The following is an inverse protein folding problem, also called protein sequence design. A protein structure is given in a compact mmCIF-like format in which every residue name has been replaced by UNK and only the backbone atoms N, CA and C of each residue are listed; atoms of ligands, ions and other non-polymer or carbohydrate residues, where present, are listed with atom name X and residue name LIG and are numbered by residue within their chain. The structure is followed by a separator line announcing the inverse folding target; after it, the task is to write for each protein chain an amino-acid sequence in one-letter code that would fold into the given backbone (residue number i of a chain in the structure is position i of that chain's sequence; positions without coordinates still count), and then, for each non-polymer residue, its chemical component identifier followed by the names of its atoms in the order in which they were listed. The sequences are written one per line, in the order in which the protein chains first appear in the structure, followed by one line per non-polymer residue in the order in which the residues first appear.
data_IF_238128541677
#
_entry.id   IF_238128541677
#
_cell.length_a   1.000
_cell.length_b   1.000
_cell.length_c   1.000
_cell.angle_alpha   90.00
_cell.angle_beta   90.00
_cell.angle_gamma   90.00
#
_symmetry.space_group_name_H-M   'P 1'
#
loop_
_entity.id
_entity.type
_entity.pdbx_description
1 polymer ?
#
# COMPACT_ATOMS: atom_id res chain seq x y z
N UNK A 1 -22.32 -14.58 -20.17
CA UNK A 1 -21.88 -14.07 -20.62
C UNK A 1 -20.09 -13.26 -19.51
N UNK A 2 -19.11 -13.94 -20.14
CA UNK A 2 -17.98 -13.43 -19.38
C UNK A 2 -17.43 -12.65 -19.61
N UNK A 3 -17.86 -11.32 -18.83
CA UNK A 3 -17.04 -9.97 -18.87
C UNK A 3 -15.78 -10.09 -18.48
N UNK A 4 -14.44 -9.99 -19.37
CA UNK A 4 -13.74 -9.93 -19.24
C UNK A 4 -13.71 -8.15 -18.64
N UNK A 5 -13.13 -8.47 -17.94
CA UNK A 5 -12.77 -7.09 -16.84
C UNK A 5 -11.27 -6.61 -17.64
N UNK A 6 -11.07 -5.85 -18.23
CA UNK A 6 -9.96 -5.27 -18.56
C UNK A 6 -8.44 -5.07 -17.40
N UNK A 7 -9.27 -4.53 -16.15
CA UNK A 7 -8.50 -4.47 -14.97
C UNK A 7 -7.61 -5.77 -14.41
N UNK A 8 -8.62 -7.10 -14.84
CA UNK A 8 -7.74 -8.29 -14.81
C UNK A 8 -7.39 -8.65 -15.90
N UNK A 9 -5.90 -8.80 -15.12
CA UNK A 9 -5.21 -10.18 -15.99
C UNK A 9 -4.97 -11.42 -15.84
N UNK A 10 -5.21 -12.36 -17.19
CA UNK A 10 -5.43 -13.79 -17.43
C UNK A 10 -4.18 -14.73 -16.55
N UNK A 11 -4.89 -15.47 -15.39
CA UNK A 11 -3.97 -15.79 -14.91
C UNK A 11 -3.77 -15.02 -13.61
N UNK A 12 -4.31 -14.42 -13.15
CA UNK A 12 -4.32 -13.63 -11.56
C UNK A 12 -5.35 -13.43 -10.64
N UNK A 13 -5.46 -14.53 -9.92
CA UNK A 13 -6.17 -14.27 -8.98
C UNK A 13 -6.88 -13.27 -8.25
N UNK A 14 -7.95 -12.52 -8.35
CA UNK A 14 -8.39 -11.54 -8.25
C UNK A 14 -9.92 -12.28 -6.88
N UNK A 15 -9.48 -11.46 -5.66
CA UNK A 15 -10.29 -11.72 -4.96
C UNK A 15 -10.39 -10.91 -3.84
N UNK A 16 -11.47 -11.11 -2.60
CA UNK A 16 -12.17 -10.17 -1.94
C UNK A 16 -10.66 -10.06 -0.64
N UNK A 17 -10.08 -9.02 -0.75
CA UNK A 17 -8.49 -8.53 0.30
C UNK A 17 -9.11 -8.20 1.44
N UNK A 18 -8.87 -8.66 2.46
CA UNK A 18 -9.08 -8.27 4.11
C UNK A 18 -8.49 -7.01 4.23
N UNK A 19 -8.72 -6.78 5.48
CA UNK A 19 -7.76 -5.85 6.15
C UNK A 19 -6.75 -6.13 6.02
N UNK A 20 -6.24 -7.50 6.83
CA UNK A 20 -4.83 -8.02 7.35
C UNK A 20 -4.01 -8.03 6.13
N UNK A 21 -4.60 -8.85 5.17
CA UNK A 21 -3.62 -8.59 3.44
C UNK A 21 -3.45 -7.11 2.83
N UNK A 22 -4.26 -6.53 3.00
CA UNK A 22 -3.97 -5.16 3.37
C UNK A 22 -2.82 -3.90 4.07
N UNK A 23 -3.09 -4.37 4.91
CA UNK A 23 -1.95 -4.16 5.77
C UNK A 23 -0.62 -4.67 5.71
N UNK A 24 -0.28 -6.21 5.49
CA UNK A 24 0.73 -6.89 4.72
C UNK A 24 1.68 -6.33 3.86
N UNK A 25 0.40 -5.66 2.65
CA UNK A 25 1.25 -5.36 1.04
C UNK A 25 2.00 -3.77 1.47
N UNK A 26 1.00 -2.91 2.51
CA UNK A 26 1.75 -1.77 3.13
C UNK A 26 3.26 -1.95 3.68
N UNK A 27 3.32 -2.88 3.71
CA UNK A 27 4.58 -2.74 4.57
C UNK A 27 5.99 -2.95 3.17
N UNK A 28 5.29 -3.47 2.35
CA UNK A 28 6.45 -3.21 1.19
C UNK A 28 6.32 -1.77 0.18
N UNK A 29 5.43 -1.17 0.65
CA UNK A 29 5.82 -0.10 -0.25
C UNK A 29 6.61 0.86 0.21
N UNK A 30 7.40 1.70 -0.66
CA UNK A 30 8.21 2.69 -1.05
C UNK A 30 7.64 3.79 -0.40
N UNK A 31 8.48 5.18 -0.45
CA UNK A 31 7.76 6.42 0.11
C UNK A 31 6.57 7.11 -0.89
N UNK A 32 6.77 6.50 -2.25
CA UNK A 32 6.55 7.42 -2.66
C UNK A 32 4.63 6.47 -2.88
N UNK A 33 4.84 5.23 -3.05
CA UNK A 33 3.69 4.33 -3.00
C UNK A 33 2.70 4.91 -1.80
N UNK A 34 3.35 4.98 -0.59
CA UNK A 34 3.09 5.47 0.56
C UNK A 34 2.21 6.73 0.49
N UNK A 35 2.55 7.78 -0.31
CA UNK A 35 1.99 8.81 -0.31
C UNK A 35 0.67 8.97 -1.24
N UNK A 36 0.96 8.47 -2.94
CA UNK A 36 0.14 7.91 -3.24
C UNK A 36 -1.21 7.44 -2.74
N UNK A 37 -1.09 6.11 -1.62
CA UNK A 37 -2.04 5.71 -1.02
C UNK A 37 -2.92 6.34 -0.75
N UNK A 38 -2.09 7.50 0.19
CA UNK A 38 -3.09 8.56 1.13
C UNK A 38 -3.73 9.40 0.51
N UNK A 39 -3.33 9.56 -0.77
CA UNK A 39 -4.59 9.88 -1.76
C UNK A 39 -5.68 9.71 -2.14
N UNK A 40 -6.09 8.50 -1.81
CA UNK A 40 -7.41 7.46 -1.63
C UNK A 40 -8.25 7.95 -1.33
N UNK A 41 -9.58 8.27 -1.67
CA UNK A 41 -10.38 8.29 -0.46
C UNK A 41 -11.23 7.39 -0.29
N UNK A 42 -11.78 7.55 1.08
CA UNK A 42 -12.02 5.75 1.37
C UNK A 42 -11.75 5.04 2.39
N UNK A 43 -10.17 5.27 2.51
CA UNK A 43 -9.02 4.47 3.05
C UNK A 43 -9.83 4.19 4.47
N UNK A 44 -9.58 3.00 4.78
CA UNK A 44 -10.10 2.00 6.34
C UNK A 44 -9.26 3.32 6.95
N UNK A 45 -9.52 3.85 8.05
CA UNK A 45 -8.46 4.42 9.09
C UNK A 45 -7.11 3.46 9.78
N UNK A 46 -7.58 2.47 10.13
CA UNK A 46 -6.22 1.47 10.26
C UNK A 46 -5.72 1.48 9.30
N UNK A 47 -5.87 1.29 7.85
CA UNK A 47 -4.96 1.10 7.10
C UNK A 47 -4.05 2.73 6.68
N UNK A 48 -4.49 3.73 6.80
CA UNK A 48 -4.38 4.65 6.79
C UNK A 48 -3.15 5.13 7.90
N UNK A 49 -3.46 5.08 9.06
CA UNK A 49 -2.22 4.92 10.45
C UNK A 49 -1.16 3.92 9.59
N UNK A 50 -1.21 2.71 9.31
CA UNK A 50 -0.19 1.85 8.96
C UNK A 50 0.45 2.53 7.34
N UNK A 51 -0.23 3.34 7.08
CA UNK A 51 0.95 4.11 5.78
C UNK A 51 1.37 4.99 6.26
N UNK A 52 0.61 5.93 7.22
CA UNK A 52 1.68 7.13 7.74
C UNK A 52 2.88 6.35 8.89
N UNK A 53 2.18 5.54 9.72
CA UNK A 53 3.87 4.75 10.38
C UNK A 53 4.63 4.07 9.44
N UNK A 54 4.33 4.00 8.23
CA UNK A 54 5.12 3.45 7.01
C UNK A 54 6.61 4.42 6.47
N UNK A 55 5.73 5.48 6.13
CA UNK A 55 6.10 6.89 6.27
C UNK A 55 7.43 7.65 6.84
N UNK A 56 7.18 7.45 7.87
CA UNK A 56 7.80 7.82 9.14
C UNK A 56 9.21 7.08 9.52
N UNK A 57 8.85 5.72 9.55
CA UNK A 57 10.09 5.15 9.18
C UNK A 57 10.80 4.76 8.10
N UNK A 58 10.47 4.96 6.68
CA UNK A 58 11.12 5.35 5.65
C UNK A 58 11.93 6.09 5.66
N UNK A 59 11.18 7.61 6.42
CA UNK A 59 12.02 8.80 6.11
C UNK A 59 13.01 8.72 7.12
N UNK A 60 12.84 7.92 8.35
CA UNK A 60 14.02 7.89 9.20
C UNK A 60 15.03 7.02 9.05
N UNK A 61 14.77 5.83 8.24
CA UNK A 61 15.92 5.06 7.16
C UNK A 61 16.60 5.68 6.43
N UNK A 62 16.05 6.88 5.90
CA UNK A 62 16.50 7.76 4.66
C UNK A 62 17.24 8.75 5.61
N UNK A 63 16.82 8.83 6.83
CA UNK A 63 18.16 10.05 7.89
C UNK A 63 19.31 9.56 8.01
N UNK A 64 19.16 8.23 8.60
CA UNK A 64 20.29 7.32 8.95
C UNK A 64 21.57 7.42 8.36
N UNK A 65 20.59 6.73 7.07
CA UNK A 65 21.91 6.85 5.88
C UNK A 65 22.56 7.66 5.52
N UNK A 66 21.88 9.00 5.76
CA UNK A 66 22.87 9.87 5.39
C UNK A 66 23.86 10.68 6.52
N UNK A 67 24.17 10.27 7.25
CA UNK A 67 24.70 9.97 8.62
C UNK A 67 25.50 9.36 9.14
N UNK A 68 25.94 8.46 8.03
CA UNK A 68 26.51 7.31 8.08
C UNK A 68 28.04 6.90 6.96
#
# INVERSE_FOLDING_TARGET
MQQSNPFNHPGQSYGAVDVDSRLRAVAGFDLEQCRAALAVTGLQKIVEQKIRTRIRQLEKQASAQKEA
#
